data_IF_141327824716
#
_entry.id   IF_141327824716
#
_cell.length_a   1.000
_cell.length_b   1.000
_cell.length_c   1.000
_cell.angle_alpha   90.00
_cell.angle_beta   90.00
_cell.angle_gamma   90.00
#
_symmetry.space_group_name_H-M   'P 1'
#
loop_
_entity.id
_entity.type
_entity.pdbx_description
1 polymer ?
#
# COMPACT_ATOMS: atom_id res chain seq x y z
N UNK A 1 -8.69 -63.79 -24.95
CA UNK A 1 -8.73 -61.89 -25.00
C UNK A 1 -8.26 -61.72 -23.63
N UNK A 2 -7.11 -61.05 -23.50
CA UNK A 2 -7.45 -60.36 -21.92
C UNK A 2 -7.55 -58.97 -22.00
N UNK A 3 -7.98 -58.42 -21.59
CA UNK A 3 -8.86 -56.77 -21.19
C UNK A 3 -7.27 -56.50 -20.78
N UNK A 4 -7.03 -55.42 -21.48
CA UNK A 4 -5.77 -54.51 -21.03
C UNK A 4 -6.81 -53.56 -19.86
N UNK A 5 -6.49 -53.15 -18.99
CA UNK A 5 -6.56 -52.35 -18.01
C UNK A 5 -5.76 -51.18 -18.28
N UNK A 6 -6.63 -49.87 -18.89
CA UNK A 6 -5.65 -48.99 -18.76
C UNK A 6 -6.12 -47.76 -17.76
N UNK A 7 -4.97 -47.89 -16.53
CA UNK A 7 -5.14 -47.22 -15.55
C UNK A 7 -4.77 -45.55 -16.16
N UNK A 8 -5.47 -44.57 -15.65
CA UNK A 8 -5.78 -42.90 -16.15
C UNK A 8 -4.67 -42.42 -14.81
N UNK A 9 -3.41 -42.14 -14.66
CA UNK A 9 -2.68 -41.58 -13.90
C UNK A 9 -3.26 -39.93 -14.05
N UNK A 10 -4.26 -39.64 -13.30
CA UNK A 10 -4.60 -37.83 -12.95
C UNK A 10 -3.70 -37.82 -12.37
N UNK A 11 -2.85 -36.81 -12.87
CA UNK A 11 -1.80 -35.74 -12.51
C UNK A 11 -2.34 -34.68 -12.08
N UNK A 12 -2.78 -34.48 -10.74
CA UNK A 12 -3.40 -32.66 -9.98
C UNK A 12 -2.19 -32.27 -9.60
N UNK A 13 -2.95 -31.13 -10.14
CA UNK A 13 -1.81 -29.98 -10.79
C UNK A 13 -2.14 -28.93 -9.38
N UNK A 14 -1.63 -29.09 -7.84
CA UNK A 14 -1.25 -28.50 -7.03
C UNK A 14 -0.93 -27.51 -6.99
N UNK A 15 -1.82 -26.21 -7.29
CA UNK A 15 -1.37 -24.79 -7.42
C UNK A 15 -1.13 -24.64 -5.73
N UNK A 16 0.01 -24.15 -5.06
CA UNK A 16 0.22 -23.77 -4.02
C UNK A 16 0.00 -21.69 -4.10
N UNK A 17 -1.39 -21.47 -3.60
CA UNK A 17 -1.24 -20.25 -2.93
C UNK A 17 -0.76 -19.53 -1.74
N UNK A 18 0.70 -19.25 -1.88
CA UNK A 18 1.20 -18.27 -0.51
C UNK A 18 0.01 -17.48 -0.37
N UNK A 19 -0.75 -17.46 0.27
CA UNK A 19 -0.70 -15.84 1.32
C UNK A 19 -0.09 -15.14 1.52
N UNK A 20 0.18 -14.01 0.95
CA UNK A 20 1.15 -13.28 1.40
C UNK A 20 0.03 -12.25 2.54
N UNK A 21 0.20 -11.93 4.10
CA UNK A 21 -0.12 -11.40 4.83
C UNK A 21 0.02 -10.41 4.44
N UNK A 22 -1.61 -9.91 4.22
CA UNK A 22 -2.24 -8.39 4.05
C UNK A 22 -1.68 -7.00 4.52
N UNK A 23 -1.62 -7.43 5.79
CA UNK A 23 -1.44 -6.14 7.16
C UNK A 23 0.22 -5.79 7.26
N UNK A 24 1.02 -6.80 7.48
CA UNK A 24 2.52 -7.15 7.66
C UNK A 24 3.20 -6.02 6.63
N UNK A 25 2.50 -6.30 5.19
CA UNK A 25 3.20 -5.27 3.91
C UNK A 25 2.54 -3.84 4.42
N UNK A 26 1.74 -3.35 5.17
CA UNK A 26 1.97 -2.10 5.30
C UNK A 26 2.59 -1.21 6.61
N UNK A 27 3.24 -2.28 7.23
CA UNK A 27 3.94 -1.73 8.31
C UNK A 27 5.05 -2.20 7.76
N UNK A 28 6.24 -1.44 8.01
CA UNK A 28 7.21 -1.16 7.84
C UNK A 28 8.29 -2.12 8.79
N UNK A 29 8.89 -2.62 8.18
CA UNK A 29 9.74 -3.92 8.85
C UNK A 29 8.91 -5.08 9.38
N UNK A 30 7.55 -4.77 8.71
CA UNK A 30 5.93 -6.13 9.70
C UNK A 30 6.29 -7.34 9.37
N UNK A 31 7.33 -8.07 8.37
CA UNK A 31 7.65 -9.04 7.97
C UNK A 31 9.08 -10.05 8.92
N UNK A 32 9.77 -8.68 9.00
CA UNK A 32 11.37 -9.06 9.59
C UNK A 32 11.69 -8.52 11.36
N UNK A 33 10.57 -8.50 12.04
CA UNK A 33 10.88 -8.58 13.09
C UNK A 33 11.62 -9.81 13.77
N UNK A 34 12.39 -9.95 14.41
CA UNK A 34 12.95 -11.23 14.90
C UNK A 34 12.19 -12.21 15.36
N UNK A 35 12.01 -13.13 15.02
CA UNK A 35 10.57 -14.02 15.79
C UNK A 35 9.45 -13.94 15.73
N UNK A 36 9.23 -13.46 14.98
CA UNK A 36 7.35 -12.65 14.40
C UNK A 36 7.18 -12.91 13.03
N UNK A 37 6.19 -13.33 13.10
CA UNK A 37 5.50 -13.81 11.70
C UNK A 37 4.28 -13.05 11.15
N UNK A 38 3.19 -12.53 12.48
CA UNK A 38 2.05 -11.75 12.39
C UNK A 38 2.77 -11.11 13.30
N UNK A 39 3.28 -9.75 12.87
CA UNK A 39 3.28 -8.80 13.72
C UNK A 39 1.64 -8.33 13.75
N UNK A 40 1.68 -7.84 15.33
CA UNK A 40 0.38 -7.08 15.78
C UNK A 40 -0.54 -8.51 16.29
N UNK A 41 -0.04 -9.57 16.34
CA UNK A 41 -0.83 -10.73 17.23
C UNK A 41 -0.63 -10.99 18.52
N UNK A 42 -0.70 -11.43 19.78
CA UNK A 42 -0.29 -12.01 20.45
C UNK A 42 0.43 -13.53 20.28
N UNK A 43 0.62 -13.94 19.52
CA UNK A 43 1.04 -15.18 19.31
C UNK A 43 2.38 -15.24 18.49
N UNK A 44 2.68 -14.27 17.56
CA UNK A 44 3.06 -13.72 16.90
C UNK A 44 3.13 -14.83 15.42
N UNK A 45 2.17 -15.71 15.78
CA UNK A 45 2.14 -16.54 14.35
C UNK A 45 0.74 -16.54 13.41
N UNK A 46 -0.38 -15.64 13.87
CA UNK A 46 -1.58 -15.17 13.76
C UNK A 46 -2.11 -16.45 13.03
N UNK A 47 -1.71 -17.52 14.09
CA UNK A 47 -2.70 -18.33 14.35
C UNK A 47 -3.81 -18.66 15.07
N UNK A 48 -3.86 -17.37 16.17
CA UNK A 48 -5.03 -16.59 17.07
C UNK A 48 -5.44 -15.41 17.01
N UNK A 49 -6.17 -15.13 16.47
CA UNK A 49 -7.26 -13.51 16.37
C UNK A 49 -6.98 -12.51 17.50
N UNK A 50 -6.36 -12.88 18.04
CA UNK A 50 -5.94 -11.92 19.71
C UNK A 50 -4.66 -11.09 19.08
N UNK A 51 -4.97 -10.15 19.19
CA UNK A 51 -4.31 -8.39 18.72
C UNK A 51 -3.59 -8.14 20.46
N UNK A 52 -2.01 -7.78 20.34
CA UNK A 52 -1.12 -7.50 20.91
C UNK A 52 -2.02 -5.60 20.77
N UNK A 53 -1.09 -4.98 21.99
CA UNK A 53 -1.13 -3.51 22.12
C UNK A 53 -1.06 -2.76 20.51
N UNK A 54 -0.14 -3.10 19.65
CA UNK A 54 0.30 -2.24 18.81
C UNK A 54 -0.84 -2.53 17.64
N UNK A 55 -1.36 -4.28 17.07
CA UNK A 55 -2.28 -4.53 16.86
C UNK A 55 -3.84 -4.03 16.67
N UNK A 56 -3.83 -3.53 18.26
CA UNK A 56 -4.98 -2.74 18.41
C UNK A 56 -4.63 -1.50 17.73
N UNK A 57 -3.97 -0.56 18.11
CA UNK A 57 -3.15 0.43 17.91
C UNK A 57 -3.27 0.71 16.00
N UNK A 58 -2.73 -0.22 15.89
CA UNK A 58 -3.15 -0.30 13.87
C UNK A 58 -4.37 -0.51 13.59
N UNK A 59 -5.22 -1.16 13.89
CA UNK A 59 -6.19 -1.04 13.54
C UNK A 59 -7.32 0.35 14.30
N UNK A 60 -6.90 0.76 14.87
CA UNK A 60 -7.66 1.98 15.48
C UNK A 60 -7.12 3.43 14.53
N UNK A 61 -5.82 2.84 14.10
CA UNK A 61 -5.23 3.90 12.86
C UNK A 61 -5.90 3.68 11.63
N UNK A 62 -7.06 2.42 11.22
CA UNK A 62 -7.35 2.26 9.99
C UNK A 62 -7.06 0.82 9.34
N UNK A 63 -5.98 0.40 9.63
CA UNK A 63 -4.60 -0.55 9.55
C UNK A 63 -4.31 0.14 8.25
N UNK A 64 -3.62 1.35 8.90
CA UNK A 64 -2.55 2.40 7.74
C UNK A 64 -1.30 2.51 8.88
N UNK A 65 -0.01 2.33 7.72
CA UNK A 65 0.78 3.24 8.57
C UNK A 65 0.73 5.00 8.68
N UNK A 66 -0.51 5.55 9.57
CA UNK A 66 -0.37 6.73 10.16
C UNK A 66 0.63 7.07 10.51
N UNK A 67 0.93 8.60 10.33
CA UNK A 67 1.42 8.95 11.27
C UNK A 67 1.82 9.10 12.34
N UNK A 68 0.10 9.30 12.89
CA UNK A 68 0.20 9.30 14.86
C UNK A 68 0.58 7.91 15.29
N UNK A 69 0.10 6.85 14.07
CA UNK A 69 0.54 5.32 15.07
C UNK A 69 2.35 5.45 14.85
N UNK A 70 2.41 5.73 13.79
CA UNK A 70 4.37 5.77 13.84
C UNK A 70 4.84 6.52 14.97
N UNK A 71 4.77 7.85 14.84
CA UNK A 71 4.76 8.59 16.46
C UNK A 71 4.35 8.24 17.64
N UNK A 72 3.18 6.86 17.93
CA UNK A 72 2.94 6.46 18.58
C UNK A 72 3.71 5.59 19.31
N UNK A 73 3.71 5.61 20.88
CA UNK A 73 4.50 4.41 21.58
C UNK A 73 3.80 3.54 22.12
N UNK A 74 3.02 2.26 21.58
CA UNK A 74 2.16 1.35 21.79
C UNK A 74 2.19 1.27 22.62
N UNK A 75 3.44 0.07 23.86
CA UNK A 75 3.74 -1.05 24.44
C UNK A 75 4.14 0.07 25.42
N UNK A 76 4.83 1.36 26.06
CA UNK A 76 4.88 2.12 26.79
C UNK A 76 6.50 1.94 27.26
N UNK A 77 7.20 1.32 26.53
CA UNK A 77 8.31 0.97 26.29
C UNK A 77 9.20 2.59 26.55
N UNK A 78 9.19 3.54 26.00
CA UNK A 78 9.48 5.03 25.69
C UNK A 78 10.25 5.32 24.26
N UNK A 79 9.92 3.94 23.51
CA UNK A 79 10.07 4.48 22.00
C UNK A 79 8.77 4.37 21.09
N UNK A 80 8.91 5.30 19.85
CA UNK A 80 7.66 5.08 18.72
C UNK A 80 7.95 3.69 17.88
N UNK A 81 6.58 3.54 17.41
CA UNK A 81 6.66 2.40 16.54
C UNK A 81 7.39 2.84 15.59
N UNK A 82 7.73 4.01 15.40
CA UNK A 82 8.62 4.28 13.51
C UNK A 82 9.78 3.96 14.37
N UNK A 83 10.19 4.38 15.53
CA UNK A 83 11.99 4.14 16.44
C UNK A 83 12.34 2.67 15.99
N UNK A 84 11.20 1.87 16.58
CA UNK A 84 11.65 0.24 16.16
C UNK A 84 11.22 -0.76 15.30
N UNK A 85 10.63 0.05 14.56
CA UNK A 85 9.92 -0.31 13.02
C UNK A 85 11.20 0.24 11.70
N UNK A 86 11.88 0.91 12.36
CA UNK A 86 12.67 1.69 11.05
C UNK A 86 12.60 2.79 10.37
N UNK A 87 11.24 3.23 10.95
CA UNK A 87 10.68 4.57 10.36
C UNK A 87 10.95 5.98 11.44
N UNK A 88 11.77 5.56 12.45
CA UNK A 88 11.73 7.44 12.89
C UNK A 88 11.02 8.33 12.73
N UNK A 89 11.31 9.28 11.46
CA UNK A 89 10.65 9.92 11.24
C UNK A 89 9.40 10.14 10.05
N UNK A 90 8.62 9.13 10.88
CA UNK A 90 7.37 8.71 10.10
C UNK A 90 7.39 9.13 8.09
N UNK A 91 8.52 8.58 7.85
CA UNK A 91 8.47 9.11 5.80
C UNK A 91 7.69 7.64 5.40
N UNK A 92 7.70 6.59 5.85
CA UNK A 92 7.98 5.17 4.87
C UNK A 92 6.30 5.37 4.35
N UNK A 93 6.49 4.93 3.23
CA UNK A 93 5.01 4.71 2.47
C UNK A 93 5.19 2.95 2.11
N UNK A 94 3.81 2.73 1.66
CA UNK A 94 3.52 1.35 1.76
C UNK A 94 4.92 0.70 0.51
N UNK A 95 5.83 0.16 0.50
CA UNK A 95 6.40 -1.01 -0.25
C UNK A 95 7.95 -0.22 -0.43
N UNK A 96 8.11 0.91 0.15
CA UNK A 96 8.93 2.18 0.15
C UNK A 96 10.32 1.03 1.35
N UNK A 97 11.44 1.24 1.07
CA UNK A 97 12.30 0.94 2.25
C UNK A 97 12.21 1.83 3.24
N UNK A 98 12.72 0.95 4.91
CA UNK A 98 12.49 2.19 5.43
C UNK A 98 13.97 2.29 5.88
N UNK A 99 13.91 3.57 6.73
CA UNK A 99 15.07 4.22 7.20
C UNK A 99 16.54 2.99 7.67
N UNK A 100 15.96 1.96 8.53
CA UNK A 100 16.97 0.51 8.67
C UNK A 100 16.27 -0.11 8.44
N UNK A 101 16.56 -1.72 8.47
CA UNK A 101 15.97 -3.13 8.21
C UNK A 101 16.57 -4.15 9.41
N UNK A 102 17.60 -3.36 10.23
CA UNK A 102 18.33 -3.78 11.02
C UNK A 102 18.34 -3.65 12.33
N UNK A 103 17.85 -5.10 13.40
CA UNK A 103 18.16 -4.27 14.91
C UNK A 103 16.35 -3.43 15.25
N UNK A 104 15.70 -4.06 14.22
CA UNK A 104 14.01 -3.45 14.70
C UNK A 104 13.71 -4.11 15.62
N UNK A 105 12.83 -3.96 16.50
CA UNK A 105 12.11 -4.88 18.18
C UNK A 105 10.41 -4.90 17.93
N UNK A 106 9.90 -5.22 18.39
CA UNK A 106 8.35 -4.96 18.14
C UNK A 106 7.24 -4.34 19.54
N UNK A 107 6.55 -3.60 18.69
CA UNK A 107 6.23 -2.21 19.43
C UNK A 107 4.88 -2.83 19.89
N UNK A 108 5.13 -3.87 20.58
CA UNK A 108 4.08 -4.25 21.11
C UNK A 108 4.32 -5.65 22.51
N UNK A 109 5.49 -5.33 22.79
CA UNK A 109 6.13 -5.91 23.88
C UNK A 109 7.21 -4.88 24.55
N UNK A 110 6.98 -4.57 25.40
CA UNK A 110 7.77 -3.61 26.44
C UNK A 110 9.19 -3.81 26.67
N UNK A 111 9.15 -5.40 26.66
CA UNK A 111 10.35 -5.82 26.45
C UNK A 111 11.29 -5.79 25.43
N UNK A 112 11.57 -5.07 24.61
CA UNK A 112 12.01 -5.04 23.11
C UNK A 112 12.34 -3.79 22.70
N UNK A 113 13.06 -3.48 23.21
CA UNK A 113 13.79 -1.83 22.22
C UNK A 113 14.62 -2.42 20.89
N UNK A 114 14.77 -0.91 20.41
CA UNK A 114 15.61 -0.66 19.73
C UNK A 114 17.27 -0.10 20.13
N UNK A 115 17.71 0.06 18.81
CA UNK A 115 19.19 0.97 19.88
C UNK A 115 19.01 2.37 19.43
N UNK A 116 18.66 3.53 20.57
CA UNK A 116 18.53 4.48 20.48
C UNK A 116 19.95 5.26 19.54
N UNK A 117 20.92 4.94 19.17
CA UNK A 117 22.31 5.36 18.43
C UNK A 117 21.58 5.65 16.84
N UNK A 118 20.36 5.04 16.51
CA UNK A 118 20.22 5.03 14.84
C UNK A 118 19.34 6.11 15.16
N UNK A 119 18.76 6.86 15.87
CA UNK A 119 17.64 7.79 15.81
C UNK A 119 18.27 9.34 16.40
N UNK A 120 19.17 8.85 17.52
CA UNK A 120 19.69 10.58 18.46
C UNK A 120 20.76 11.61 17.56
N UNK A 121 20.84 11.27 16.92
CA UNK A 121 21.20 12.27 15.62
C UNK A 121 20.32 12.44 14.32
N UNK A 122 19.45 11.57 13.90
CA UNK A 122 18.13 12.53 12.84
C UNK A 122 17.80 13.60 13.17
N UNK A 123 17.49 14.01 12.20
CA UNK A 123 16.99 15.80 11.62
C UNK A 123 15.61 14.92 11.34
N UNK A 124 14.31 14.90 12.38
CA UNK A 124 13.50 14.50 11.18
C UNK A 124 12.51 15.97 10.35
N UNK A 125 12.87 16.64 10.40
CA UNK A 125 12.41 18.09 9.55
C UNK A 125 12.93 17.96 8.53
N UNK A 126 14.35 17.67 7.86
CA UNK A 126 15.61 17.44 7.28
C UNK A 126 15.51 15.91 6.30
N UNK A 127 14.94 15.18 7.39
CA UNK A 127 14.52 13.50 6.44
C UNK A 127 13.35 14.09 5.47
N UNK A 128 12.46 14.63 6.46
CA UNK A 128 10.68 14.61 5.65
C UNK A 128 10.77 15.73 4.35
N UNK A 129 11.34 16.99 4.72
CA UNK A 129 11.49 17.63 3.57
C UNK A 129 12.31 17.21 2.61
N UNK A 130 13.29 16.18 2.46
CA UNK A 130 14.31 15.36 1.67
C UNK A 130 13.07 14.24 1.04
N UNK A 131 12.66 13.66 1.90
CA UNK A 131 11.18 12.77 1.07
C UNK A 131 10.12 13.43 0.20
N UNK A 132 9.43 14.50 0.95
CA UNK A 132 8.66 15.00 -0.37
C UNK A 132 9.47 15.59 -1.19
N UNK A 133 10.41 15.50 -1.25
CA UNK A 133 10.71 16.08 -2.62
C UNK A 133 11.31 15.21 -3.21
N UNK A 134 11.96 13.85 -2.89
CA UNK A 134 12.62 13.25 -3.70
C UNK A 134 11.10 12.61 -4.30
N UNK A 135 9.80 12.27 -3.35
CA UNK A 135 8.64 12.18 -4.22
C UNK A 135 8.23 13.00 -5.15
N UNK A 136 8.19 14.46 -4.73
CA UNK A 136 8.23 14.99 -5.94
C UNK A 136 8.49 15.07 -7.32
N UNK A 137 9.83 14.69 -7.28
CA UNK A 137 10.63 14.58 -8.48
C UNK A 137 9.77 13.36 -8.91
N UNK A 138 10.07 12.32 -8.24
CA UNK A 138 9.46 11.04 -8.40
C UNK A 138 8.06 11.12 -9.11
N UNK A 139 7.09 11.74 -8.98
CA UNK A 139 5.84 12.12 -9.45
C UNK A 139 5.96 12.98 -11.03
N UNK A 140 6.94 13.94 -11.46
CA UNK A 140 7.21 14.56 -12.49
C UNK A 140 7.82 13.35 -13.30
N UNK A 141 8.52 12.78 -13.02
CA UNK A 141 9.33 11.57 -13.97
C UNK A 141 8.32 10.80 -14.91
N UNK A 142 7.30 10.29 -13.62
CA UNK A 142 5.93 9.52 -13.53
C UNK A 142 5.56 9.86 -14.93
N UNK A 143 5.07 11.22 -14.76
CA UNK A 143 4.13 12.11 -15.22
C UNK A 143 4.64 12.40 -17.26
N UNK A 144 6.47 12.22 -17.10
CA UNK A 144 6.58 12.52 -18.13
C UNK A 144 7.01 11.78 -19.32
N UNK A 145 6.92 9.67 -18.67
CA UNK A 145 6.63 8.51 -19.24
C UNK A 145 5.31 8.55 -20.27
N UNK A 146 4.19 9.15 -19.78
CA UNK A 146 3.12 9.00 -19.80
C UNK A 146 2.49 9.78 -20.84
N UNK A 147 2.90 10.87 -21.29
CA UNK A 147 2.83 11.80 -22.53
C UNK A 147 2.61 10.59 -23.88
N UNK A 148 1.57 10.62 -24.58
CA UNK A 148 1.50 9.95 -25.69
C UNK A 148 2.07 10.96 -27.02
N UNK A 149 3.13 9.78 -27.54
CA UNK A 149 4.15 10.08 -28.69
C UNK A 149 2.87 10.66 -29.80
N UNK A 150 2.66 11.73 -30.05
CA UNK A 150 2.13 11.82 -31.56
C UNK A 150 3.10 11.61 -32.76
N UNK A 151 3.56 10.48 -32.98
CA UNK A 151 4.33 10.54 -34.61
C UNK A 151 4.46 11.33 -35.49
N UNK A 152 4.69 11.56 -36.00
CA UNK A 152 4.95 12.42 -36.87
C UNK A 152 3.90 11.83 -38.32
N UNK A 153 3.20 13.05 -39.01
CA UNK A 153 3.74 13.42 -40.30
C UNK A 153 3.68 12.13 -41.07
N UNK A 154 2.67 11.80 -42.09
CA UNK A 154 2.69 11.15 -43.35
C UNK A 154 1.81 12.19 -44.73
N UNK A 155 2.47 13.03 -44.41
CA UNK A 155 1.11 13.58 -45.59
C UNK A 155 0.68 12.74 -46.97
N UNK A 156 -0.30 12.49 -47.48
CA UNK A 156 -1.01 11.87 -48.42
C UNK A 156 -1.67 13.33 -48.73
N UNK A 157 -1.32 13.80 -50.11
CA UNK A 157 -2.09 14.72 -50.30
C UNK A 157 -3.22 14.39 -51.53
N UNK A 158 -3.99 14.32 -51.49
CA UNK A 158 -5.35 14.03 -52.51
C UNK A 158 -6.38 14.98 -52.55
N UNK A 159 -6.14 15.68 -53.77
CA UNK A 159 -7.19 16.87 -54.27
C UNK A 159 -8.42 16.16 -54.67
N UNK A 160 -9.83 16.97 -54.66
CA UNK A 160 -10.83 17.36 -54.39
C UNK A 160 -11.83 16.17 -55.83
N UNK A 161 -12.56 16.15 -54.86
CA UNK A 161 -14.08 16.16 -55.38
C UNK A 161 -15.34 16.46 -54.46
N UNK A 162 -15.71 17.72 -55.52
CA UNK A 162 -17.16 17.88 -54.70
C UNK A 162 -18.47 17.01 -54.67
N UNK A 163 -18.86 17.40 -53.68
CA UNK A 163 -20.59 17.61 -53.87
C UNK A 163 -21.30 17.85 -52.51
N UNK A 164 -21.89 19.09 -51.94
CA UNK A 164 -22.77 18.99 -50.78
C UNK A 164 -24.00 18.13 -50.32
N UNK A 165 -23.99 18.15 -48.91
CA UNK A 165 -25.24 18.65 -48.13
C UNK A 165 -25.48 18.04 -47.29
N UNK A 166 -25.50 18.99 -45.66
CA UNK A 166 -26.09 18.70 -44.63
C UNK A 166 -25.97 17.69 -43.54
N UNK A 167 -25.01 18.23 -42.52
CA UNK A 167 -26.11 17.81 -41.06
C UNK A 167 -25.23 16.68 -40.20
N UNK A 168 -25.63 17.08 -38.78
CA UNK A 168 -25.35 16.22 -37.85
C UNK A 168 -24.00 16.04 -36.93
N UNK A 169 -24.18 16.97 -36.14
CA UNK A 169 -23.74 16.37 -34.28
C UNK A 169 -22.42 16.25 -33.70
N UNK A 170 -22.10 16.83 -33.13
CA UNK A 170 -20.86 16.97 -32.21
C UNK A 170 -21.07 16.13 -31.29
N UNK A 171 -19.87 15.49 -30.67
CA UNK A 171 -19.84 15.72 -29.34
C UNK A 171 -18.20 16.35 -28.47
N UNK A 172 -18.47 16.64 -27.77
CA UNK A 172 -17.50 17.24 -26.40
C UNK A 172 -18.14 16.31 -25.48
N UNK A 173 -16.93 15.54 -25.08
CA UNK A 173 -17.46 14.23 -23.54
C UNK A 173 -16.45 15.30 -22.92
N UNK A 174 -17.50 15.75 -22.08
CA UNK A 174 -17.53 16.55 -20.47
C UNK A 174 -17.67 15.03 -19.39
N UNK A 175 -17.03 14.80 -18.59
CA UNK A 175 -16.64 14.08 -17.58
C UNK A 175 -18.24 14.63 -16.42
N UNK A 176 -18.87 13.30 -16.65
CA UNK A 176 -19.50 13.40 -15.30
C UNK A 176 -19.25 12.87 -14.52
N UNK A 177 -19.44 14.17 -13.26
CA UNK A 177 -19.38 13.59 -11.45
C UNK A 177 -20.09 12.89 -11.27
N UNK A 178 -20.71 11.99 -10.76
CA UNK A 178 -22.00 10.89 -10.24
C UNK A 178 -21.73 11.91 -8.75
N UNK A 179 -22.21 13.04 -8.06
CA UNK A 179 -22.86 13.28 -6.71
C UNK A 179 -23.68 11.71 -6.39
N UNK A 180 -23.36 11.21 -5.28
CA UNK A 180 -24.47 10.07 -4.50
C UNK A 180 -25.18 10.70 -3.26
N UNK A 181 -26.37 11.87 -3.66
CA UNK A 181 -27.26 12.20 -2.86
C UNK A 181 -27.72 11.00 -1.96
N UNK A 182 -27.74 10.70 -0.53
CA UNK A 182 -28.47 9.75 0.13
C UNK A 182 -30.00 10.95 0.24
N UNK A 183 -30.63 10.01 0.40
CA UNK A 183 -32.37 10.72 0.93
C UNK A 183 -32.39 10.06 2.08
N UNK A 184 -32.38 11.16 3.02
CA UNK A 184 -33.05 10.89 4.35
C UNK A 184 -34.40 10.43 4.28
N UNK A 185 -34.69 9.21 4.89
CA UNK A 185 -36.13 9.06 5.02
C UNK A 185 -36.49 8.42 6.90
N UNK A 186 -36.89 10.06 7.37
CA UNK A 186 -37.76 10.31 8.53
C UNK A 186 -38.81 10.58 8.32
N UNK A 187 -39.38 9.58 8.75
CA UNK A 187 -40.95 9.76 9.31
C UNK A 187 -41.57 8.76 9.87
N UNK A 188 -42.02 8.71 11.07
CA UNK A 188 -42.99 8.08 11.93
C UNK A 188 -43.13 8.94 13.03
N UNK A 189 -43.81 9.50 13.46
CA UNK A 189 -44.29 9.83 14.75
C UNK A 189 -45.32 8.79 15.77
N UNK A 190 -45.19 8.76 16.52
CA UNK A 190 -45.77 8.51 17.71
C UNK A 190 -45.18 8.18 19.24
#
# INVERSE_FOLDING_TARGET
MKAASVTILAVALLSHVEGVPLYVTRIPNGDNVPGVSALGHEDTTGDESIRNVFGIAFEEAGTEWTRELCEADSDEDGQTNGQELGDPCCIWAERNTPQWTKGVSHPGDDSKTSDESRWVSLDCEVVRAKAEADAEAKAEAEASKNSPDEDEDSEVDISMGDASAASILQPTSAIVMMLAAIPAVLQIAW
#
